data_IF_176444946889
#
_entry.id   IF_176444946889
#
_cell.length_a   1.000
_cell.length_b   1.000
_cell.length_c   1.000
_cell.angle_alpha   90.00
_cell.angle_beta   90.00
_cell.angle_gamma   90.00
#
_symmetry.space_group_name_H-M   'P 1'
#
loop_
_entity.id
_entity.type
_entity.pdbx_description
1 polymer ?
#
# COMPACT_ATOMS: atom_id res chain seq x y z
N UNK A 1 -23.03 7.16 4.61
CA UNK A 1 -21.53 6.52 5.30
C UNK A 1 -20.52 6.91 5.59
N UNK A 2 -20.35 7.31 6.45
CA UNK A 2 -18.65 8.29 6.81
C UNK A 2 -18.36 6.52 7.09
N UNK A 3 -17.33 6.43 6.08
CA UNK A 3 -15.91 5.53 6.44
C UNK A 3 -15.21 5.78 7.49
N UNK A 4 -15.32 4.93 8.55
CA UNK A 4 -14.54 5.07 9.77
C UNK A 4 -13.14 4.28 9.63
N UNK A 5 -11.91 4.91 10.00
CA UNK A 5 -10.59 4.14 9.63
C UNK A 5 -10.36 3.23 10.49
N UNK A 6 -9.96 2.38 9.76
CA UNK A 6 -9.54 0.75 11.08
C UNK A 6 -8.53 1.11 12.04
N UNK A 7 -8.51 0.78 13.08
CA UNK A 7 -7.98 0.85 14.36
C UNK A 7 -6.45 1.15 13.90
N UNK A 8 -6.41 -0.08 13.54
CA UNK A 8 -4.82 -0.70 13.36
C UNK A 8 -4.09 0.61 12.38
N UNK A 9 -4.97 1.28 11.43
CA UNK A 9 -4.77 2.19 10.89
C UNK A 9 -4.30 3.47 11.43
N UNK A 10 -5.31 4.04 12.31
CA UNK A 10 -4.74 5.16 13.38
C UNK A 10 -3.81 4.48 14.29
N UNK A 11 -3.13 3.60 14.83
CA UNK A 11 -2.24 3.08 15.57
C UNK A 11 -0.96 3.38 14.73
N UNK A 12 -1.02 2.81 13.56
CA UNK A 12 0.09 3.08 12.33
C UNK A 12 0.42 4.20 12.22
N UNK A 13 -0.58 5.34 12.08
CA UNK A 13 -0.40 6.77 12.03
C UNK A 13 0.39 7.36 12.88
N UNK A 14 0.17 7.36 14.16
CA UNK A 14 0.70 8.14 15.24
C UNK A 14 2.38 7.41 15.45
N UNK A 15 2.43 5.70 15.19
CA UNK A 15 3.74 5.04 14.98
C UNK A 15 4.68 5.78 14.03
N UNK A 16 3.92 6.13 13.05
CA UNK A 16 4.48 7.12 12.28
C UNK A 16 5.20 8.12 12.57
N UNK A 17 4.25 9.56 12.78
CA UNK A 17 4.61 10.51 13.94
C UNK A 17 5.23 10.21 14.89
N UNK A 18 5.58 9.43 15.72
CA UNK A 18 6.41 9.49 16.87
C UNK A 18 7.70 8.89 16.34
N UNK A 19 8.05 7.75 15.27
CA UNK A 19 8.98 7.14 14.65
C UNK A 19 9.95 8.79 13.64
N UNK A 20 8.89 9.51 12.94
CA UNK A 20 9.21 10.80 12.18
C UNK A 20 10.15 12.00 13.31
N UNK A 21 9.12 11.83 14.76
CA UNK A 21 9.49 12.81 15.67
C UNK A 21 10.67 12.84 17.01
N UNK A 22 11.42 11.06 16.00
CA UNK A 22 12.45 10.66 17.23
C UNK A 22 12.50 10.23 18.19
N UNK A 23 10.78 10.23 18.55
CA UNK A 23 10.08 9.70 19.88
C UNK A 23 10.08 7.97 20.19
N UNK A 24 10.25 7.26 18.86
CA UNK A 24 10.17 6.12 18.81
C UNK A 24 11.61 5.74 18.05
N UNK A 25 12.01 4.58 19.32
CA UNK A 25 13.67 4.06 18.70
C UNK A 25 13.36 3.19 17.66
N UNK A 26 14.14 2.99 16.90
CA UNK A 26 14.58 1.99 16.07
C UNK A 26 14.05 0.59 16.06
N UNK A 27 14.80 0.03 17.31
CA UNK A 27 14.30 -1.10 17.89
C UNK A 27 12.99 -1.53 18.28
N UNK A 28 12.26 0.03 19.16
CA UNK A 28 10.59 -0.30 19.46
C UNK A 28 9.86 -0.20 18.41
N UNK A 29 10.15 0.42 17.01
CA UNK A 29 9.56 0.40 15.59
C UNK A 29 9.56 -0.98 15.33
N UNK A 30 10.52 -1.32 14.85
CA UNK A 30 11.05 -2.88 14.42
C UNK A 30 9.79 -4.05 15.38
N UNK A 31 10.40 -4.03 16.89
CA UNK A 31 9.31 -4.65 17.40
C UNK A 31 7.55 -4.69 17.27
N UNK A 32 7.00 -3.29 16.71
CA UNK A 32 5.99 -3.02 16.50
C UNK A 32 5.40 -3.61 15.01
N UNK A 33 6.34 -3.15 14.09
CA UNK A 33 6.48 -3.81 12.26
C UNK A 33 6.09 -5.11 12.36
N UNK A 34 6.98 -6.14 13.61
CA UNK A 34 7.18 -7.69 13.29
C UNK A 34 5.89 -8.22 13.92
N UNK A 35 5.40 -7.66 15.02
CA UNK A 35 4.09 -8.01 15.78
C UNK A 35 2.63 -7.35 14.51
N UNK A 36 2.87 -6.39 13.88
CA UNK A 36 1.76 -6.01 13.36
C UNK A 36 1.77 -6.93 11.83
N UNK A 37 2.86 -7.29 11.13
CA UNK A 37 3.18 -7.55 10.01
C UNK A 37 2.28 -9.24 10.15
N UNK A 38 2.68 -9.75 11.48
CA UNK A 38 1.89 -11.55 11.90
C UNK A 38 0.17 -10.94 11.76
N UNK A 39 -0.28 -9.97 11.67
CA UNK A 39 -1.67 -9.53 12.30
C UNK A 39 -2.10 -8.17 11.62
N UNK A 40 -1.77 -7.78 10.23
CA UNK A 40 -1.93 -6.70 9.90
C UNK A 40 -3.72 -6.44 9.43
N UNK A 41 -4.78 -7.67 10.12
CA UNK A 41 -5.74 -7.16 9.26
C UNK A 41 -6.19 -7.68 7.79
N UNK A 42 -7.18 -7.10 7.45
CA UNK A 42 -7.61 -7.36 6.27
C UNK A 42 -7.45 -5.88 4.89
N UNK A 43 -6.82 -5.10 5.82
CA UNK A 43 -6.62 -3.22 5.06
C UNK A 43 -5.42 -3.75 4.71
N UNK A 44 -5.50 -3.71 3.43
CA UNK A 44 -4.20 -3.40 2.48
C UNK A 44 -3.10 -2.28 2.70
N UNK A 45 -4.14 -1.07 3.11
CA UNK A 45 -3.53 0.45 3.49
C UNK A 45 -2.50 0.10 4.56
N UNK A 46 -2.72 -0.70 5.54
CA UNK A 46 -1.78 -1.09 7.20
C UNK A 46 -0.67 -1.69 6.58
N UNK A 47 -1.11 -2.95 5.53
CA UNK A 47 0.11 -3.56 5.14
C UNK A 47 1.28 -2.52 4.64
N UNK A 48 0.78 -2.19 3.36
CA UNK A 48 1.44 -0.47 2.81
C UNK A 48 2.24 0.43 3.56
N UNK A 49 1.63 0.59 4.46
CA UNK A 49 2.24 1.43 5.59
C UNK A 49 3.32 0.77 6.41
N UNK A 50 2.95 -0.34 7.24
CA UNK A 50 4.11 -1.00 7.49
C UNK A 50 5.21 -1.44 7.13
N UNK A 51 5.28 -1.80 5.09
CA UNK A 51 6.24 -2.15 4.47
C UNK A 51 7.25 -0.89 4.39
N UNK A 52 6.39 0.46 4.35
CA UNK A 52 7.23 1.91 4.05
C UNK A 52 7.94 1.95 5.84
N UNK A 53 7.03 1.70 6.41
CA UNK A 53 7.94 1.82 7.95
C UNK A 53 9.06 0.70 7.87
N UNK A 54 9.14 -0.33 7.86
CA UNK A 54 9.67 -1.48 7.63
C UNK A 54 11.26 -0.86 6.95
N UNK A 55 10.75 -0.18 5.48
CA UNK A 55 11.99 -0.24 4.96
C UNK A 55 12.78 1.46 5.29
N UNK A 56 12.05 2.22 6.02
CA UNK A 56 12.62 3.86 6.94
C UNK A 56 13.51 3.12 7.79
N UNK A 57 12.97 2.36 8.28
CA UNK A 57 13.37 1.50 10.04
C UNK A 57 15.09 0.70 9.58
N UNK A 58 14.66 0.10 8.43
CA UNK A 58 15.81 -0.94 7.30
C UNK A 58 17.11 0.44 7.20
N UNK A 59 16.84 0.93 6.20
CA UNK A 59 17.80 2.07 5.63
C UNK A 59 18.36 3.29 6.99
N UNK A 60 17.25 3.04 7.87
CA UNK A 60 18.88 3.99 9.12
C UNK A 60 17.68 5.40 9.34
N UNK A 61 16.74 5.88 8.57
CA UNK A 61 16.11 6.98 7.62
C UNK A 61 16.07 8.20 8.88
N UNK A 62 16.24 7.60 10.33
CA UNK A 62 15.69 8.17 11.57
C UNK A 62 17.23 8.93 11.54
N UNK A 63 18.43 8.63 11.36
CA UNK A 63 19.62 8.99 11.83
C UNK A 63 20.40 10.21 11.16
N UNK A 64 19.81 10.36 9.99
CA UNK A 64 20.02 11.53 9.06
C UNK A 64 18.88 12.71 8.87
N UNK A 65 19.33 13.76 8.61
CA UNK A 65 18.56 14.77 8.00
C UNK A 65 17.56 14.58 6.85
N UNK A 66 18.68 13.37 6.28
CA UNK A 66 18.19 13.15 4.34
C UNK A 66 17.68 12.23 4.45
N UNK A 67 17.75 10.88 5.41
CA UNK A 67 17.48 9.97 5.64
C UNK A 67 15.61 10.54 6.11
N UNK A 68 15.78 11.61 7.25
CA UNK A 68 14.41 12.01 7.89
C UNK A 68 13.18 12.34 6.75
N UNK A 69 13.92 12.98 5.84
CA UNK A 69 13.26 13.76 4.80
C UNK A 69 12.53 12.33 4.41
N UNK A 70 13.56 12.11 3.41
CA UNK A 70 12.99 10.69 2.69
C UNK A 70 11.76 10.07 3.67
N UNK A 71 11.69 9.78 4.81
CA UNK A 71 10.76 8.89 5.72
C UNK A 71 9.41 9.70 5.54
N UNK A 72 9.87 10.93 5.55
CA UNK A 72 8.66 12.07 5.29
C UNK A 72 7.99 12.43 4.39
N UNK A 73 8.48 12.44 3.33
CA UNK A 73 8.07 12.02 1.87
C UNK A 73 7.30 10.91 1.88
N UNK A 74 7.79 9.60 2.05
CA UNK A 74 7.06 8.45 1.88
C UNK A 74 6.11 8.45 2.84
N UNK A 75 5.99 8.62 4.47
CA UNK A 75 4.58 8.82 5.06
C UNK A 75 3.78 9.91 4.34
N UNK A 76 4.03 11.08 3.95
CA UNK A 76 3.24 11.94 3.33
C UNK A 76 2.32 11.38 1.99
N UNK A 77 3.23 10.55 1.60
CA UNK A 77 2.23 10.27 -0.09
C UNK A 77 1.55 8.70 1.06
N UNK A 78 1.50 8.02 1.86
CA UNK A 78 0.90 7.05 2.17
C UNK A 78 -0.23 7.78 2.66
N UNK A 79 -0.46 8.57 3.55
CA UNK A 79 -1.09 9.44 4.33
C UNK A 79 -2.05 9.76 2.94
N UNK A 80 -1.64 10.29 2.07
CA UNK A 80 -3.17 10.92 1.43
C UNK A 80 -3.37 9.91 0.69
N UNK A 81 -3.04 8.25 0.71
CA UNK A 81 -3.22 6.88 -0.02
C UNK A 81 -4.53 6.91 1.07
N UNK A 82 -4.04 7.56 1.96
CA UNK A 82 -5.63 6.74 3.25
C UNK A 82 -6.41 8.16 2.94
N UNK A 83 -6.27 8.96 2.87
CA UNK A 83 -7.32 10.06 3.31
C UNK A 83 -8.40 10.11 1.67
N UNK A 84 -7.78 9.47 0.19
CA UNK A 84 -8.36 9.13 -0.74
C UNK A 84 -9.08 7.61 -0.29
N UNK A 85 -8.72 6.76 0.09
CA UNK A 85 -9.40 5.48 0.52
C UNK A 85 -10.54 6.22 1.41
N UNK A 86 -10.60 6.78 2.72
CA UNK A 86 -11.30 7.66 3.35
C UNK A 86 -12.79 8.23 2.73
N UNK A 87 -12.44 8.98 1.63
CA UNK A 87 -13.28 10.02 0.76
C UNK A 87 -13.92 9.02 0.14
N UNK A 88 -13.32 7.87 -0.95
CA UNK A 88 -13.72 7.02 -1.63
C UNK A 88 -13.40 5.88 -1.69
N UNK A 89 -13.72 4.95 -0.70
CA UNK A 89 -13.06 3.67 -0.69
C UNK A 89 -13.20 2.67 -1.98
N UNK A 90 -14.74 2.95 -2.84
CA UNK A 90 -14.89 2.11 -3.58
C UNK A 90 -13.72 2.81 -4.91
N UNK A 91 -13.36 3.85 -5.60
CA UNK A 91 -12.34 4.63 -6.01
C UNK A 91 -10.65 4.59 -5.75
N UNK A 92 -10.37 4.22 -4.83
CA UNK A 92 -9.38 3.72 -4.27
C UNK A 92 -9.02 2.04 -4.63
N UNK A 93 -10.23 1.12 -3.96
CA UNK A 93 -9.71 0.02 -4.50
C UNK A 93 -9.71 -0.51 -6.00
N UNK A 94 -10.29 0.21 -6.36
CA UNK A 94 -10.47 0.16 -8.10
C UNK A 94 -9.09 0.88 -8.47
N UNK A 95 -8.49 1.81 -8.00
CA UNK A 95 -7.13 2.51 -8.85
C UNK A 95 -5.92 1.45 -8.22
N UNK A 96 -6.47 0.86 -6.63
CA UNK A 96 -5.37 0.12 -6.47
C UNK A 96 -5.45 -1.38 -7.31
N UNK A 97 -6.46 -1.55 -7.28
CA UNK A 97 -6.65 -3.07 -8.16
C UNK A 97 -5.81 -2.87 -10.03
N UNK A 98 -6.15 -1.82 -10.23
CA UNK A 98 -5.79 -1.45 -11.73
C UNK A 98 -3.70 -1.52 -11.98
N UNK A 99 -3.16 -0.60 -10.71
CA UNK A 99 -2.13 -0.41 -10.33
C UNK A 99 -1.39 -1.99 -10.16
N UNK A 100 -1.46 -2.63 -9.66
CA UNK A 100 -1.52 -4.31 -8.87
C UNK A 100 -1.66 -4.88 -10.29
N UNK A 101 -2.38 -5.61 -10.86
CA UNK A 101 -2.89 -5.90 -12.11
C UNK A 101 -2.01 -5.33 -13.38
N UNK A 102 -1.30 -3.98 -12.98
CA UNK A 102 -0.64 -3.87 -14.35
C UNK A 102 1.11 -4.12 -14.09
N UNK A 103 1.13 -4.14 -12.99
CA UNK A 103 2.49 -5.11 -12.00
C UNK A 103 2.96 -6.30 -12.40
N UNK A 104 1.62 -7.19 -11.93
CA UNK A 104 1.70 -8.60 -12.37
C UNK A 104 1.45 -9.12 -13.58
N UNK A 105 0.93 -8.56 -14.40
CA UNK A 105 0.24 -9.18 -15.43
C UNK A 105 1.44 -9.54 -16.12
N UNK A 106 2.51 -8.63 -16.40
CA UNK A 106 3.97 -8.89 -16.72
C UNK A 106 4.60 -10.38 -16.49
N UNK A 107 4.57 -10.33 -15.03
CA UNK A 107 4.86 -11.14 -14.62
C UNK A 107 4.41 -12.77 -14.57
N UNK A 108 3.32 -13.13 -14.59
CA UNK A 108 2.74 -14.36 -14.59
C UNK A 108 2.74 -14.86 -16.10
N UNK A 109 2.14 -15.96 -16.95
CA UNK A 109 2.12 -16.76 -17.57
C UNK A 109 0.76 -16.00 -18.88
N UNK A 110 0.51 -16.21 -19.95
CA UNK A 110 -0.25 -15.49 -20.68
C UNK A 110 -1.57 -16.04 -20.28
N UNK A 111 -1.65 -17.76 -20.43
CA UNK A 111 -2.98 -18.21 -19.65
C UNK A 111 -3.81 -17.81 -18.44
N UNK A 112 -2.88 -17.24 -17.27
CA UNK A 112 -3.33 -17.47 -16.32
C UNK A 112 -3.62 -16.00 -16.30
N UNK A 113 -3.20 -15.06 -17.23
CA UNK A 113 -3.96 -13.41 -16.89
C UNK A 113 -5.35 -13.24 -16.60
N UNK A 114 -6.03 -13.92 -17.45
CA UNK A 114 -8.06 -13.84 -16.99
C UNK A 114 -8.11 -13.75 -16.17
N UNK A 115 -7.63 -15.35 -15.57
CA UNK A 115 -8.01 -15.63 -14.42
C UNK A 115 -7.55 -14.73 -13.04
N UNK A 116 -6.67 -13.72 -13.13
CA UNK A 116 -5.77 -12.78 -12.53
C UNK A 116 -6.90 -11.51 -12.38
N UNK A 117 -7.32 -10.79 -13.75
CA UNK A 117 -8.08 -9.79 -13.99
C UNK A 117 -9.48 -10.52 -13.53
N UNK A 118 -9.61 -11.67 -13.36
CA UNK A 118 -11.31 -12.29 -12.80
C UNK A 118 -11.31 -12.11 -11.27
N UNK A 119 -10.14 -12.25 -10.76
CA UNK A 119 -10.16 -12.26 -9.36
C UNK A 119 -10.17 -10.76 -8.48
N UNK A 120 -10.29 -9.92 -9.32
CA UNK A 120 -10.58 -8.25 -8.74
C UNK A 120 -11.41 -7.58 -9.82
N UNK A 121 -12.61 -8.95 -10.15
CA UNK A 121 -13.55 -8.28 -10.70
C UNK A 121 -14.41 -7.02 -9.98
N UNK A 122 -14.72 -7.38 -9.02
CA UNK A 122 -15.58 -6.58 -7.57
C UNK A 122 -15.61 -5.15 -7.51
N UNK A 123 -14.02 -5.06 -8.08
CA UNK A 123 -13.49 -3.90 -7.75
C UNK A 123 -13.34 -2.98 -9.25
N UNK A 124 -13.44 -3.57 -10.17
CA UNK A 124 -13.29 -2.98 -11.80
C UNK A 124 -14.47 -3.00 -12.44
N UNK A 125 -14.40 -1.87 -13.41
CA UNK A 125 -15.44 -1.12 -14.35
C UNK A 125 -15.09 -2.25 -15.55
N UNK A 126 -16.20 -2.42 -16.24
CA UNK A 126 -15.72 -3.31 -17.86
C UNK A 126 -14.74 -2.47 -18.36
N UNK A 127 -14.88 -1.14 -18.38
CA UNK A 127 -13.81 -0.75 -19.39
C UNK A 127 -12.16 -0.90 -19.16
N UNK A 128 -12.21 -1.14 -17.52
CA UNK A 128 -11.09 -1.70 -16.78
C UNK A 128 -10.86 -2.69 -17.15
N UNK A 129 -11.19 -3.67 -17.23
CA UNK A 129 -11.26 -4.96 -17.33
C UNK A 129 -10.60 -5.15 -18.83
N UNK A 130 -11.45 -4.59 -20.23
CA UNK A 130 -10.93 -4.21 -21.40
C UNK A 130 -10.02 -3.77 -22.06
N UNK A 131 -9.50 -2.55 -21.22
CA UNK A 131 -8.12 -1.98 -20.85
C UNK A 131 -7.04 -3.08 -20.59
N UNK A 132 -7.11 -3.62 -19.44
CA UNK A 132 -6.41 -4.54 -18.81
C UNK A 132 -6.67 -5.79 -19.61
N UNK A 133 -7.32 -6.09 -20.16
CA UNK A 133 -7.06 -7.30 -21.26
C UNK A 133 -6.48 -7.20 -22.57
N UNK A 134 -6.13 -5.84 -23.31
CA UNK A 134 -5.56 -5.50 -24.09
C UNK A 134 -4.12 -5.51 -23.65
N UNK A 135 -3.50 -5.04 -22.70
CA UNK A 135 -2.46 -5.27 -21.75
C UNK A 135 -1.71 -6.49 -22.01
N UNK A 136 -2.64 -7.02 -21.52
CA UNK A 136 -2.24 -8.78 -21.45
C UNK A 136 -2.00 -9.60 -22.78
N UNK A 137 -2.40 -8.84 -23.89
CA UNK A 137 -2.33 -9.64 -25.33
C UNK A 137 -1.24 -8.71 -25.71
N UNK A 138 -0.92 -7.82 -25.54
CA UNK A 138 0.03 -6.82 -26.58
C UNK A 138 1.46 -7.18 -26.31
N UNK A 139 1.93 -8.01 -25.47
CA UNK A 139 3.59 -8.71 -25.02
C UNK A 139 3.72 -10.03 -25.70
N UNK A 140 3.07 -9.96 -26.92
CA UNK A 140 2.94 -11.21 -27.73
C UNK A 140 3.85 -10.64 -28.47
N UNK A 141 4.63 -9.17 -28.98
CA UNK A 141 4.85 -8.67 -29.94
C UNK A 141 6.34 -8.88 -30.18
#
# INVERSE_FOLDING_TARGET
MTYQPHELRLELITTWEAYLGGRLSRAAARDYIDERLAFYGPEELVHDGLQLLNDAVNAGDHASAEGKERAAVWYAAWSRECEIHDADPVAWRRRWAIAYLKRLLPKIRPASRPKAIAAFREDLTDADVESLSIVATSSEA
#
